data_IF_672462841090
#
_entry.id   IF_672462841090
#
_cell.length_a   1.000
_cell.length_b   1.000
_cell.length_c   1.000
_cell.angle_alpha   90.00
_cell.angle_beta   90.00
_cell.angle_gamma   90.00
#
_symmetry.space_group_name_H-M   'P 1'
#
loop_
_entity.id
_entity.type
_entity.pdbx_description
1 polymer ?
#
# COMPACT_ATOMS: atom_id res chain seq x y z
N UNK A 1 -11.06 -27.24 -2.53
CA UNK A 1 -10.10 -26.17 -2.90
C UNK A 1 -10.83 -24.35 -2.47
N UNK A 2 -11.07 -23.73 -1.18
CA UNK A 2 -11.81 -22.78 -0.69
C UNK A 2 -10.97 -21.60 -1.27
N UNK A 3 -11.65 -21.29 -2.46
CA UNK A 3 -10.57 -20.09 -2.91
C UNK A 3 -11.22 -18.81 -2.09
N UNK A 4 -10.00 -18.48 -1.07
CA UNK A 4 -10.13 -16.99 -0.38
C UNK A 4 -10.45 -16.30 -1.28
N UNK A 5 -11.46 -15.38 -0.96
CA UNK A 5 -11.81 -14.05 -1.59
C UNK A 5 -10.72 -13.09 -0.93
N UNK A 6 -11.10 -12.08 -1.85
CA UNK A 6 -9.67 -10.90 -1.10
C UNK A 6 -10.39 -10.14 -0.28
N UNK A 7 -9.88 -9.58 0.77
CA UNK A 7 -10.88 -9.35 1.67
C UNK A 7 -11.03 -7.90 1.39
N UNK A 8 -11.54 -6.50 1.01
CA UNK A 8 -11.61 -5.29 0.95
C UNK A 8 -11.29 -4.91 2.40
N UNK A 9 -10.04 -3.72 1.92
CA UNK A 9 -9.63 -3.16 2.93
C UNK A 9 -9.69 -1.70 2.86
N UNK A 10 -9.58 -0.77 4.16
CA UNK A 10 -9.13 0.71 3.58
C UNK A 10 -8.12 1.09 3.68
N UNK A 11 -7.71 2.16 2.82
CA UNK A 11 -6.05 2.37 3.09
C UNK A 11 -6.04 4.40 2.70
N UNK A 12 -5.12 4.87 3.58
CA UNK A 12 -5.04 6.21 3.42
C UNK A 12 -3.53 6.32 3.07
N UNK A 13 -3.04 6.71 2.31
CA UNK A 13 -1.65 6.96 1.60
C UNK A 13 -0.77 7.40 2.39
N UNK A 14 0.40 6.95 3.08
CA UNK A 14 1.18 7.30 4.13
C UNK A 14 2.04 8.33 3.20
N UNK A 15 2.04 8.75 2.21
CA UNK A 15 2.81 9.95 1.44
C UNK A 15 2.22 11.16 1.62
N UNK A 16 2.86 11.93 2.28
CA UNK A 16 1.85 13.26 2.66
C UNK A 16 1.75 13.96 1.68
N UNK A 17 2.47 14.22 0.43
CA UNK A 17 2.21 14.98 -0.90
C UNK A 17 1.21 14.11 -1.79
N UNK A 18 0.41 12.68 -1.22
CA UNK A 18 -0.83 12.66 -1.45
C UNK A 18 -1.90 12.01 -1.15
N UNK A 19 -3.14 13.00 -1.88
CA UNK A 19 -4.57 12.68 -1.50
C UNK A 19 -4.88 11.10 -1.23
N UNK A 20 -4.49 10.46 -1.62
CA UNK A 20 -5.49 8.70 -1.70
C UNK A 20 -5.94 8.22 -0.78
N UNK A 21 -6.94 8.17 -0.61
CA UNK A 21 -7.86 7.54 0.26
C UNK A 21 -8.61 7.10 0.01
N UNK A 22 -8.74 5.25 -0.20
CA UNK A 22 -10.06 4.63 -0.78
C UNK A 22 -10.59 3.74 0.45
N UNK A 23 -11.99 3.26 0.87
CA UNK A 23 -12.48 2.29 1.43
C UNK A 23 -12.79 1.24 0.35
N UNK A 24 -12.59 0.19 1.00
CA UNK A 24 -13.24 -0.74 0.48
C UNK A 24 -12.77 -1.85 -0.64
N UNK A 25 -11.44 -1.29 -1.30
CA UNK A 25 -10.82 -1.69 -1.92
C UNK A 25 -9.83 -3.28 -1.81
N UNK A 26 -9.75 -3.67 -3.06
CA UNK A 26 -8.52 -4.85 -2.64
C UNK A 26 -7.11 -4.39 -2.76
N UNK A 27 -6.08 -4.85 -1.76
CA UNK A 27 -4.82 -4.75 -1.74
C UNK A 27 -4.18 -4.40 -3.17
N UNK A 28 -4.47 -5.25 -4.09
CA UNK A 28 -4.18 -5.18 -5.44
C UNK A 28 -4.24 -3.61 -5.83
N UNK A 29 -5.42 -3.12 -5.69
CA UNK A 29 -5.59 -1.53 -6.17
C UNK A 29 -4.81 -0.76 -5.27
N UNK A 30 -4.62 -1.15 -4.45
CA UNK A 30 -3.57 0.21 -3.58
C UNK A 30 -2.32 -0.32 -4.26
N UNK A 31 -1.64 -1.48 -4.69
CA UNK A 31 -0.40 -1.68 -4.73
C UNK A 31 -0.30 -0.87 -6.06
N UNK A 32 -1.30 -0.78 -7.12
CA UNK A 32 -1.34 -0.11 -8.58
C UNK A 32 -1.22 1.07 -8.37
N UNK A 33 -1.61 1.92 -7.54
CA UNK A 33 -1.21 3.27 -6.65
C UNK A 33 -0.32 3.67 -6.54
N UNK A 34 0.31 2.65 -5.80
CA UNK A 34 1.97 3.10 -5.40
C UNK A 34 3.03 2.82 -6.51
N UNK A 35 2.43 1.68 -7.44
CA UNK A 35 3.52 1.82 -8.64
C UNK A 35 3.48 3.05 -9.52
N UNK A 36 1.99 3.41 -9.61
CA UNK A 36 1.65 4.56 -10.68
C UNK A 36 2.64 5.71 -10.49
N UNK A 37 2.29 6.36 -8.80
CA UNK A 37 2.47 7.68 -8.21
C UNK A 37 3.57 7.56 -7.29
N UNK A 38 4.25 6.57 -6.69
CA UNK A 38 5.06 6.55 -5.91
C UNK A 38 6.14 5.69 -6.32
N UNK A 39 6.70 5.34 -7.19
CA UNK A 39 7.76 4.14 -7.66
C UNK A 39 9.11 4.83 -7.17
N UNK A 40 9.45 5.68 -7.51
CA UNK A 40 10.68 6.85 -6.97
C UNK A 40 10.76 6.86 -5.57
N UNK A 41 9.67 6.89 -4.87
CA UNK A 41 9.39 7.14 -3.22
C UNK A 41 9.95 5.29 -2.61
N UNK A 42 9.35 4.69 -3.17
CA UNK A 42 9.19 3.14 -3.12
C UNK A 42 10.78 2.54 -3.15
N UNK A 43 11.44 3.13 -4.38
CA UNK A 43 12.97 2.92 -4.56
C UNK A 43 14.36 3.34 -3.37
N UNK A 44 13.41 4.80 -3.12
CA UNK A 44 14.50 5.42 -1.95
C UNK A 44 14.32 4.78 -0.82
N UNK A 45 13.00 3.99 -0.27
CA UNK A 45 13.08 3.39 0.84
C UNK A 45 13.66 2.54 0.89
N UNK A 46 13.48 1.86 -0.42
CA UNK A 46 14.45 0.36 -0.66
C UNK A 46 15.87 0.48 -0.28
N UNK A 47 16.31 1.45 -1.39
CA UNK A 47 17.93 1.57 -1.19
C UNK A 47 18.23 2.27 0.00
N UNK A 48 17.88 3.58 0.78
CA UNK A 48 18.17 3.95 1.80
C UNK A 48 18.05 2.73 2.96
N UNK A 49 16.95 1.85 2.86
CA UNK A 49 16.90 0.74 3.94
C UNK A 49 17.96 -0.40 3.77
N UNK A 50 17.99 -0.25 2.44
CA UNK A 50 18.80 -1.78 2.18
C UNK A 50 18.01 -3.25 2.03
N UNK A 51 16.58 -3.09 1.39
CA UNK A 51 15.60 -3.67 1.71
C UNK A 51 15.25 -4.32 0.25
N UNK A 52 14.56 -5.71 -0.53
CA UNK A 52 14.33 -5.76 -1.53
C UNK A 52 12.88 -4.51 -1.71
N UNK A 53 12.76 -4.12 -2.63
CA UNK A 53 11.91 -3.51 -3.30
C UNK A 53 10.03 -3.97 -3.01
N UNK A 54 10.12 -5.28 -2.70
CA UNK A 54 8.83 -5.89 -2.31
C UNK A 54 8.49 -5.96 -0.97
N UNK A 55 9.68 -6.15 -0.33
CA UNK A 55 9.52 -5.10 1.50
C UNK A 55 8.90 -3.90 1.63
N UNK A 56 9.99 -2.83 0.84
CA UNK A 56 9.46 -1.54 0.91
C UNK A 56 7.69 -1.07 0.91
N UNK A 57 7.33 -2.23 -0.39
CA UNK A 57 6.36 -2.11 -0.77
C UNK A 57 5.03 -2.30 0.28
N UNK A 58 5.53 -3.93 0.82
CA UNK A 58 4.58 -4.02 2.11
C UNK A 58 4.60 -3.39 3.29
N UNK A 59 5.70 -3.22 3.41
CA UNK A 59 5.94 -1.63 4.96
C UNK A 59 4.49 -0.51 4.64
N UNK A 60 4.93 0.07 3.34
CA UNK A 60 3.95 1.14 2.79
C UNK A 60 2.47 0.47 2.96
N UNK A 61 2.33 -0.13 2.56
CA UNK A 61 0.88 -1.01 2.49
C UNK A 61 0.17 -1.21 3.71
N UNK A 62 1.48 -2.01 4.60
CA UNK A 62 0.63 -2.27 5.90
C UNK A 62 0.70 -0.71 7.03
N UNK A 63 1.42 0.44 6.32
CA UNK A 63 1.26 1.46 7.38
C UNK A 63 0.36 2.38 6.63
N UNK A 64 -0.23 2.50 5.27
CA UNK A 64 -1.65 3.01 4.97
C UNK A 64 -2.83 2.36 5.12
N UNK A 65 -2.82 1.44 5.74
CA UNK A 65 -4.14 0.52 5.68
C UNK A 65 -4.71 0.95 7.18
N UNK A 66 -5.55 1.20 7.32
CA UNK A 66 -6.92 1.62 8.23
C UNK A 66 -7.94 0.90 9.21
N UNK A 67 -8.19 0.98 10.00
CA UNK A 67 -9.09 0.14 10.62
C UNK A 67 -10.47 1.55 10.96
N UNK A 68 -11.36 1.27 10.13
CA UNK A 68 -12.47 2.23 10.53
C UNK A 68 -13.13 1.93 11.51
N UNK A 69 -13.33 2.23 12.83
CA UNK A 69 -13.85 1.63 13.76
C UNK A 69 -15.58 2.21 13.80
N UNK A 70 -16.17 1.32 13.30
CA UNK A 70 -17.60 1.87 13.12
C UNK A 70 -18.33 2.05 14.42
#
# INVERSE_FOLDING_TARGET
MHKIQPKPMNFNCVFTSCNYKRNDIEEKEFIKHLKELHVDEILDISNKENIPVSMAEMIIVSNSKVFINS
#
